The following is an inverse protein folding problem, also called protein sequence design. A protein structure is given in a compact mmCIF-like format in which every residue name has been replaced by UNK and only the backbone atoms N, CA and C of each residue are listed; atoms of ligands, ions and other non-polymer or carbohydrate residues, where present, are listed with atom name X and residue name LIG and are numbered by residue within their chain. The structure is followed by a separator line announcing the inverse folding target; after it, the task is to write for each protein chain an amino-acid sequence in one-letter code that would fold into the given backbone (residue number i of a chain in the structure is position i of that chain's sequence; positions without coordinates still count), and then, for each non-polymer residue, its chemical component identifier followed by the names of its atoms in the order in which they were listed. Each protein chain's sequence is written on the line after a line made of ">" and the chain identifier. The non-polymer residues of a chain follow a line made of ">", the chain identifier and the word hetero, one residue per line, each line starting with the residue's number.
data_IF_086181885344
#
_entry.id   IF_086181885344
#
_cell.length_a   1.000
_cell.length_b   1.000
_cell.length_c   1.000
_cell.angle_alpha   90.00
_cell.angle_beta   90.00
_cell.angle_gamma   90.00
#
_symmetry.space_group_name_H-M   'P 1'
#
loop_
_entity.id
_entity.type
_entity.pdbx_description
1 polymer ?
#
# COMPACT_ATOMS: atom_id res chain seq x y z
N UNK A 1 -1.41 37.81 -31.31
CA UNK A 1 -0.97 38.26 -29.46
C UNK A 1 0.36 37.96 -28.92
N UNK A 2 1.67 38.69 -29.28
CA UNK A 2 2.81 38.07 -29.46
C UNK A 2 3.60 38.24 -28.31
N UNK A 3 4.50 37.55 -27.88
CA UNK A 3 5.62 37.72 -27.39
C UNK A 3 6.07 39.31 -25.90
N UNK A 4 5.10 39.64 -24.90
CA UNK A 4 5.39 40.46 -24.00
C UNK A 4 5.74 39.87 -22.73
N UNK A 5 5.56 38.28 -22.47
CA UNK A 5 6.06 37.60 -21.29
C UNK A 5 7.60 37.05 -21.79
N UNK A 6 8.13 37.01 -22.70
CA UNK A 6 9.66 36.82 -23.15
C UNK A 6 10.40 35.25 -22.21
N UNK A 7 12.10 35.73 -22.64
CA UNK A 7 12.80 34.37 -22.04
C UNK A 7 13.02 34.35 -20.69
N UNK A 8 12.48 35.22 -20.01
CA UNK A 8 12.47 35.49 -18.54
C UNK A 8 11.54 34.01 -17.95
N UNK A 9 10.54 34.30 -18.62
CA UNK A 9 9.16 33.15 -18.07
C UNK A 9 9.60 31.46 -19.01
N UNK A 10 10.22 31.61 -19.93
CA UNK A 10 10.88 30.21 -20.51
C UNK A 10 11.91 30.15 -19.26
N UNK A 11 12.86 30.73 -19.42
CA UNK A 11 14.24 30.55 -18.18
C UNK A 11 13.63 30.22 -16.63
N UNK A 12 12.81 30.69 -16.27
CA UNK A 12 11.77 30.59 -15.20
C UNK A 12 11.35 29.23 -15.20
N UNK A 13 10.52 28.74 -16.10
CA UNK A 13 10.09 27.55 -16.13
C UNK A 13 10.51 26.51 -16.13
N UNK A 14 11.73 26.74 -16.89
CA UNK A 14 13.19 25.74 -17.08
C UNK A 14 13.77 25.55 -15.62
N UNK A 15 14.10 26.69 -15.03
CA UNK A 15 14.27 26.28 -13.00
C UNK A 15 13.43 25.60 -12.40
N UNK A 16 11.88 26.08 -12.59
CA UNK A 16 11.03 25.35 -12.03
C UNK A 16 10.95 23.66 -12.36
N UNK A 17 11.07 23.55 -14.07
CA UNK A 17 10.88 22.44 -14.20
C UNK A 17 12.58 21.09 -13.91
N UNK A 18 13.28 21.62 -13.70
CA UNK A 18 14.85 21.44 -13.06
C UNK A 18 14.87 21.01 -11.60
N UNK A 19 13.99 22.13 -11.22
CA UNK A 19 13.64 21.49 -9.76
C UNK A 19 13.39 20.46 -8.99
N UNK A 20 12.06 20.43 -9.77
CA UNK A 20 11.23 19.10 -10.29
C UNK A 20 11.81 17.85 -10.30
N UNK A 21 12.59 18.24 -11.49
CA UNK A 21 13.42 16.60 -11.79
C UNK A 21 14.29 16.49 -10.58
N UNK A 22 15.22 17.29 -9.89
CA UNK A 22 16.34 16.47 -8.87
C UNK A 22 15.27 16.60 -7.65
N UNK A 23 14.23 17.06 -7.54
CA UNK A 23 13.63 16.51 -6.14
C UNK A 23 13.02 15.43 -6.72
N UNK A 24 12.35 14.75 -7.26
CA UNK A 24 11.84 13.72 -8.12
C UNK A 24 13.11 12.57 -8.20
N UNK A 25 14.06 12.84 -8.22
CA UNK A 25 15.38 12.29 -8.26
C UNK A 25 15.72 11.65 -7.19
N UNK A 26 16.01 12.76 -6.21
CA UNK A 26 15.92 12.67 -4.95
C UNK A 26 15.43 11.48 -4.29
N UNK A 27 14.27 11.63 -4.38
CA UNK A 27 13.38 10.57 -4.12
C UNK A 27 13.18 9.23 -4.41
N UNK A 28 13.43 9.26 -5.67
CA UNK A 28 13.72 7.98 -6.08
C UNK A 28 15.04 7.25 -5.71
N UNK A 29 16.25 8.26 -5.13
CA UNK A 29 17.57 7.71 -5.01
C UNK A 29 17.13 6.93 -3.49
N UNK A 30 16.28 8.02 -2.59
CA UNK A 30 16.14 7.65 -1.32
C UNK A 30 15.85 6.22 -1.32
N UNK A 31 14.24 6.29 -2.27
CA UNK A 31 13.51 4.80 -2.39
C UNK A 31 14.18 3.62 -2.31
N UNK A 32 15.51 3.22 -3.51
CA UNK A 32 16.54 2.62 -3.65
C UNK A 32 17.81 2.23 -2.83
N UNK A 33 18.05 3.45 -1.98
CA UNK A 33 19.16 3.32 -1.13
C UNK A 33 17.98 2.89 0.09
N UNK A 34 16.70 3.13 0.95
CA UNK A 34 16.21 2.43 1.61
C UNK A 34 15.66 1.02 1.22
N UNK A 35 15.65 0.48 0.04
CA UNK A 35 15.16 -0.83 -0.29
C UNK A 35 16.53 -1.66 -0.73
N UNK A 36 17.18 -1.26 -0.86
CA UNK A 36 19.02 -1.53 -0.64
C UNK A 36 18.97 -2.53 0.81
N UNK A 37 18.82 -1.80 1.53
CA UNK A 37 19.14 -1.48 2.84
C UNK A 37 18.24 -2.47 3.65
N UNK A 38 16.87 -2.69 3.56
CA UNK A 38 15.71 -3.98 3.31
C UNK A 38 16.07 -5.19 2.98
N UNK A 39 16.80 -5.39 1.57
CA UNK A 39 17.30 -6.27 1.18
C UNK A 39 18.44 -7.42 2.13
N UNK A 40 19.39 -5.90 2.08
CA UNK A 40 20.81 -6.62 3.08
C UNK A 40 20.20 -7.28 4.43
N UNK A 41 18.98 -6.13 5.53
CA UNK A 41 18.91 -6.49 6.45
C UNK A 41 18.40 -7.90 6.46
N UNK A 42 17.51 -8.51 5.00
CA UNK A 42 17.19 -9.50 4.91
C UNK A 42 17.89 -10.33 4.99
N UNK A 43 19.35 -10.39 4.58
CA UNK A 43 20.58 -11.55 3.76
C UNK A 43 19.91 -11.74 2.73
N UNK A 44 18.93 -11.14 2.18
CA UNK A 44 18.59 -11.11 0.39
C UNK A 44 19.36 -10.54 -0.84
N UNK A 45 20.05 -11.39 -1.60
CA UNK A 45 19.99 -11.32 -2.97
C UNK A 45 19.36 -10.27 -4.43
N UNK A 46 19.75 -8.89 -4.59
CA UNK A 46 18.87 -8.00 -5.21
C UNK A 46 19.37 -8.78 -6.48
N UNK A 47 17.76 -8.99 -7.48
CA UNK A 47 17.30 -9.37 -8.28
C UNK A 47 16.75 -8.51 -9.57
N UNK A 48 16.82 -8.57 -10.73
CA UNK A 48 16.12 -7.41 -11.59
C UNK A 48 14.65 -7.65 -11.47
N UNK A 49 14.00 -6.39 -11.75
CA UNK A 49 12.66 -5.79 -11.77
C UNK A 49 12.66 -5.81 -13.03
N UNK A 50 11.29 -6.87 -13.84
CA UNK A 50 10.30 -6.54 -14.68
C UNK A 50 9.90 -5.18 -15.15
N UNK A 51 10.52 -4.39 -16.27
CA UNK A 51 9.94 -3.25 -16.62
C UNK A 51 8.70 -2.55 -16.56
N UNK A 52 7.48 -3.59 -16.14
CA UNK A 52 6.10 -3.43 -16.20
C UNK A 52 5.85 -3.41 -15.05
N UNK A 53 6.77 -3.54 -13.75
CA UNK A 53 6.79 -3.28 -12.36
C UNK A 53 7.40 -2.07 -11.68
N UNK A 54 8.83 -2.56 -12.49
CA UNK A 54 9.68 -1.25 -12.15
C UNK A 54 9.38 -0.01 -12.47
N UNK A 55 8.91 0.62 -13.93
CA UNK A 55 7.92 1.69 -14.02
C UNK A 55 7.04 2.48 -13.61
N UNK A 56 5.83 1.86 -13.19
CA UNK A 56 4.98 2.16 -12.07
C UNK A 56 5.19 2.75 -10.55
N UNK A 57 6.28 1.86 -10.16
CA UNK A 57 6.80 1.96 -8.86
C UNK A 57 7.70 3.31 -8.72
N UNK A 58 8.87 3.35 -10.10
CA UNK A 58 9.72 4.72 -9.94
C UNK A 58 8.61 6.03 -10.17
N UNK A 59 7.80 6.13 -10.92
CA UNK A 59 6.77 6.72 -11.18
C UNK A 59 5.90 6.83 -9.79
N UNK A 60 5.34 6.29 -8.88
CA UNK A 60 5.04 6.62 -7.59
C UNK A 60 5.58 7.01 -6.82
N UNK A 61 6.73 6.81 -6.68
CA UNK A 61 8.12 6.80 -6.21
C UNK A 61 8.18 8.71 -5.84
N UNK A 62 8.15 8.72 -6.97
CA UNK A 62 8.59 10.58 -7.95
C UNK A 62 7.59 10.98 -7.43
N UNK A 63 6.51 11.07 -6.99
CA UNK A 63 5.40 12.05 -6.37
C UNK A 63 5.09 11.34 -5.01
N UNK A 64 5.66 10.92 -3.99
CA UNK A 64 5.11 10.73 -2.53
C UNK A 64 5.84 11.55 -2.19
N UNK A 65 5.00 12.18 -1.27
CA UNK A 65 5.92 13.32 -0.36
C UNK A 65 5.41 12.65 0.92
N UNK A 66 4.79 11.72 1.83
CA UNK A 66 4.57 11.34 2.95
C UNK A 66 5.19 10.27 3.33
N UNK A 67 5.80 10.36 4.45
CA UNK A 67 6.71 9.63 4.91
C UNK A 67 6.94 7.96 4.85
N UNK A 68 5.49 7.91 5.52
CA UNK A 68 4.98 6.45 5.81
C UNK A 68 4.36 5.73 4.75
N UNK A 69 3.98 6.75 3.72
CA UNK A 69 3.91 5.74 2.38
C UNK A 69 5.47 5.62 1.51
N UNK A 70 6.03 6.32 1.42
CA UNK A 70 7.44 6.27 1.08
C UNK A 70 8.61 5.21 1.81
N UNK A 71 8.05 4.57 2.43
CA UNK A 71 8.34 3.50 3.51
C UNK A 71 8.01 2.49 2.35
N UNK A 72 6.50 2.11 2.60
CA UNK A 72 6.01 1.50 1.67
C UNK A 72 6.15 1.06 0.68
N UNK A 73 6.74 2.58 -0.53
CA UNK A 73 7.58 2.12 -1.44
C UNK A 73 8.35 1.73 -2.07
N UNK A 74 9.71 2.01 -0.64
CA UNK A 74 10.85 1.13 -0.81
C UNK A 74 10.45 -0.31 -0.26
N UNK A 75 9.57 -0.46 0.61
CA UNK A 75 9.03 -1.98 0.78
C UNK A 75 8.56 -2.64 -0.72
N UNK A 76 7.90 -1.94 -1.42
CA UNK A 76 7.37 -2.89 -2.26
C UNK A 76 8.58 -2.74 -3.53
N UNK A 77 9.24 -2.02 -3.63
CA UNK A 77 10.72 -2.09 -4.41
C UNK A 77 11.83 -3.20 -3.84
N UNK A 78 11.74 -3.10 -2.94
CA UNK A 78 12.44 -4.12 -2.43
C UNK A 78 12.00 -5.64 -2.83
N UNK A 79 10.96 -5.98 -2.21
CA UNK A 79 9.90 -7.26 -2.33
C UNK A 79 9.99 -7.30 -4.00
N UNK A 80 10.08 -6.69 -4.73
CA UNK A 80 10.18 -6.71 -6.52
C UNK A 80 11.71 -7.09 -6.83
N UNK A 81 12.48 -6.23 -6.36
CA UNK A 81 14.02 -6.78 -6.34
C UNK A 81 14.38 -8.06 -5.49
N UNK A 82 13.54 -8.57 -4.78
CA UNK A 82 14.00 -10.13 -4.14
C UNK A 82 14.13 -10.89 -5.28
N UNK A 83 14.48 -12.22 -5.00
CA UNK A 83 14.85 -13.62 -5.64
C UNK A 83 13.11 -13.80 -6.24
N UNK A 84 11.94 -13.85 -5.53
CA UNK A 84 11.09 -14.39 -5.86
C UNK A 84 10.15 -13.05 -6.05
N UNK A 85 10.59 -11.92 -6.16
CA UNK A 85 9.83 -10.81 -6.79
C UNK A 85 8.77 -10.95 -7.68
N UNK A 86 9.08 -11.15 -8.39
CA UNK A 86 7.95 -11.75 -9.79
C UNK A 86 6.77 -12.14 -9.79
N UNK A 87 7.04 -13.20 -8.63
CA UNK A 87 5.57 -14.04 -8.01
C UNK A 87 5.01 -13.15 -6.56
N UNK A 88 5.53 -12.17 -5.81
CA UNK A 88 5.09 -11.41 -4.87
C UNK A 88 4.66 -10.16 -5.30
N UNK A 89 5.16 -9.63 -5.97
CA UNK A 89 4.69 -7.96 -6.50
C UNK A 89 3.97 -8.15 -7.74
N UNK A 90 3.04 -8.07 -7.62
CA UNK A 90 1.81 -7.56 -8.77
C UNK A 90 2.20 -6.24 -9.47
N UNK A 91 2.17 -6.32 -10.59
CA UNK A 91 2.59 -4.65 -11.47
C UNK A 91 1.27 -3.24 -10.55
N UNK A 92 0.32 -4.01 -10.22
CA UNK A 92 -1.01 -2.84 -10.22
C UNK A 92 -0.93 -2.87 -8.55
N UNK A 93 -0.41 -3.47 -7.98
CA UNK A 93 0.42 -2.94 -6.75
C UNK A 93 1.19 -1.52 -6.38
N UNK A 94 1.63 -0.83 -7.30
CA UNK A 94 2.00 0.47 -7.53
C UNK A 94 0.84 1.09 -7.75
N UNK A 95 -0.20 0.91 -8.40
CA UNK A 95 -1.62 1.61 -8.83
C UNK A 95 -2.42 1.84 -7.36
N UNK A 96 -1.99 0.80 -6.91
CA UNK A 96 -3.17 0.49 -5.27
C UNK A 96 -2.60 1.56 -4.29
N UNK A 97 -1.10 1.41 -4.16
CA UNK A 97 -0.31 2.62 -3.16
C UNK A 97 -0.60 3.64 -3.72
N UNK A 98 -0.49 4.24 -4.64
CA UNK A 98 -0.42 5.25 -5.33
C UNK A 98 -1.88 6.24 -4.85
N UNK A 99 -3.08 4.92 -4.75
CA UNK A 99 -4.63 5.94 -4.54
C UNK A 99 -4.94 5.76 -3.11
N UNK A 100 -3.69 5.03 -1.91
CA UNK A 100 -4.30 5.31 -0.91
C UNK A 100 -3.98 6.50 -0.10
N UNK A 101 -4.47 6.69 0.69
CA UNK A 101 -3.74 8.01 1.84
C UNK A 101 -2.72 7.07 3.05
N UNK A 102 -2.31 7.96 3.75
CA UNK A 102 -1.56 7.57 5.08
C UNK A 102 -2.49 6.71 5.73
N UNK A 103 -3.62 7.47 6.20
CA UNK A 103 -4.69 6.94 6.70
C UNK A 103 -5.07 5.84 6.53
N UNK A 104 -6.01 5.54 5.03
CA UNK A 104 -6.07 4.22 4.71
C UNK A 104 -5.09 3.20 4.71
N UNK A 105 -3.57 3.26 4.68
CA UNK A 105 -2.43 2.47 4.59
C UNK A 105 -2.63 2.22 5.61
N UNK A 106 -2.18 2.78 7.05
CA UNK A 106 -2.60 2.79 8.62
C UNK A 106 -3.98 1.85 9.23
N UNK A 107 -4.94 2.06 8.54
CA UNK A 107 -5.88 1.19 8.31
C UNK A 107 -6.10 -0.25 8.11
N UNK A 108 -5.43 -0.61 7.02
CA UNK A 108 -4.96 -1.99 6.45
C UNK A 108 -3.67 -2.76 7.22
N UNK A 109 -3.13 -1.90 7.67
CA UNK A 109 -1.62 -2.64 8.57
C UNK A 109 -2.26 -2.97 9.70
N UNK A 110 -3.52 -2.50 10.92
CA UNK A 110 -4.51 -2.87 11.64
C UNK A 110 -5.35 -3.57 10.78
N UNK A 111 -5.96 -3.81 9.86
CA UNK A 111 -6.95 -4.71 9.57
C UNK A 111 -6.05 -6.13 9.19
N UNK A 112 -4.92 -6.30 8.84
CA UNK A 112 -4.03 -7.43 8.49
C UNK A 112 -3.41 -7.97 9.45
N UNK A 113 -2.76 -7.00 10.44
CA UNK A 113 -2.39 -7.68 11.91
C UNK A 113 -2.73 -8.13 12.45
N UNK A 114 -4.41 -8.64 12.12
CA UNK A 114 -5.18 -9.25 13.05
C UNK A 114 -4.91 -10.40 12.43
N UNK A 115 -4.91 -10.66 11.41
CA UNK A 115 -4.77 -11.93 10.62
C UNK A 115 -3.94 -12.54 10.39
N UNK A 116 -2.23 -12.22 10.57
CA UNK A 116 -1.25 -12.81 10.34
C UNK A 116 -1.11 -13.44 12.16
N UNK A 117 -1.62 -12.86 13.22
CA UNK A 117 -1.29 -13.65 14.46
C UNK A 117 -2.57 -14.66 14.42
N UNK A 118 -3.65 -14.94 13.20
CA UNK A 118 -4.52 -15.74 13.38
C UNK A 118 -4.44 -16.95 12.06
N UNK A 119 -3.78 -16.50 11.11
CA UNK A 119 -3.15 -18.10 10.09
C UNK A 119 -2.80 -19.09 10.61
N UNK A 120 -1.32 -18.82 11.79
CA UNK A 120 -1.41 -19.39 12.50
C UNK A 120 -1.67 -20.33 13.38
N UNK A 121 -3.04 -20.60 13.40
CA UNK A 121 -4.11 -21.61 14.29
C UNK A 121 -4.77 -22.13 13.84
N UNK A 122 -4.99 -22.07 12.18
CA UNK A 122 -6.07 -23.41 11.69
C UNK A 122 -5.85 -22.97 9.68
N UNK A 123 -5.37 -24.44 9.41
CA UNK A 123 -5.91 -25.22 8.32
C UNK A 123 -7.26 -24.98 7.48
N UNK A 124 -8.03 -24.21 8.20
CA UNK A 124 -9.81 -24.25 7.83
C UNK A 124 -10.15 -23.02 7.24
N UNK A 125 -9.34 -22.31 5.85
CA UNK A 125 -10.35 -21.66 5.24
C UNK A 125 -10.08 -19.70 5.78
N UNK A 126 -10.56 -19.30 4.70
CA UNK A 126 -10.40 -17.87 4.60
C UNK A 126 -11.59 -16.83 5.33
N UNK A 127 -11.84 -17.43 6.49
CA UNK A 127 -13.68 -16.90 6.86
C UNK A 127 -13.12 -16.37 8.35
N UNK A 128 -12.54 -15.38 8.02
CA UNK A 128 -11.88 -14.23 9.04
C UNK A 128 -12.87 -12.69 8.88
N UNK A 129 -13.30 -12.47 10.09
CA UNK A 129 -14.04 -11.20 10.01
C UNK A 129 -13.55 -10.17 10.91
N UNK A 130 -12.77 -9.12 10.33
CA UNK A 130 -12.75 -7.74 11.30
C UNK A 130 -13.95 -7.35 11.66
N UNK A 131 -13.45 -6.97 12.92
CA UNK A 131 -14.21 -5.98 13.87
C UNK A 131 -13.56 -4.29 13.75
N UNK A 132 -14.19 -3.92 12.59
CA UNK A 132 -14.24 -2.56 12.16
C UNK A 132 -14.00 -1.70 13.16
N UNK A 133 -14.93 -1.32 13.94
CA UNK A 133 -14.65 -0.70 15.51
C UNK A 133 -13.73 -0.72 16.10
N UNK A 134 -12.58 -1.61 16.36
CA UNK A 134 -11.11 -1.94 17.55
C UNK A 134 -10.86 -1.10 16.40
N UNK A 135 -10.59 -1.69 15.13
CA UNK A 135 -9.61 -0.54 14.15
C UNK A 135 -9.64 0.80 14.26
N UNK A 136 -10.85 1.44 13.92
CA UNK A 136 -11.78 2.37 13.87
C UNK A 136 -10.78 3.48 15.30
N UNK A 137 -11.42 2.77 16.43
CA UNK A 137 -11.09 3.18 18.12
C UNK A 137 -9.87 3.24 17.79
N UNK A 138 -8.77 2.69 17.43
CA UNK A 138 -7.52 2.85 17.79
C UNK A 138 -6.83 3.75 16.96
N UNK A 139 -7.72 3.61 15.58
CA UNK A 139 -6.72 5.25 14.84
C UNK A 139 -7.01 6.15 15.25
N UNK A 140 -8.44 6.70 16.34
CA UNK A 140 -9.19 7.94 16.80
C UNK A 140 -9.71 8.56 15.68
N UNK A 141 -10.49 7.85 14.46
CA UNK A 141 -11.19 7.96 13.21
C UNK A 141 -12.78 8.86 13.89
N UNK A 142 -12.90 9.81 13.36
CA UNK A 142 -14.67 9.95 13.29
C UNK A 142 -15.33 8.93 12.35
N UNK A 143 -16.24 8.59 12.77
CA UNK A 143 -17.38 7.39 12.12
C UNK A 143 -17.36 7.84 10.82
N UNK A 144 -17.66 8.89 9.95
CA UNK A 144 -17.78 9.49 8.81
C UNK A 144 -17.13 9.80 8.13
N UNK A 145 -15.56 9.66 8.26
CA UNK A 145 -13.77 9.92 7.73
C UNK A 145 -13.32 8.50 7.74
N UNK A 146 -13.87 7.24 8.80
CA UNK A 146 -13.48 5.84 8.55
C UNK A 146 -14.04 5.12 7.51
N UNK A 147 -15.41 5.50 7.60
CA UNK A 147 -16.55 5.17 6.82
C UNK A 147 -16.36 5.21 4.96
N UNK A 148 -15.71 6.41 4.65
CA UNK A 148 -15.37 7.22 3.48
C UNK A 148 -13.78 6.28 3.32
N UNK A 149 -12.94 6.02 4.16
CA UNK A 149 -11.94 5.14 3.79
C UNK A 149 -12.21 3.85 3.97
N UNK A 150 -12.93 2.97 4.15
CA UNK A 150 -13.23 1.84 4.01
C UNK A 150 -13.94 1.80 2.97
N UNK A 151 -14.96 2.58 2.40
CA UNK A 151 -15.65 2.14 0.84
C UNK A 151 -14.59 2.48 -0.22
N UNK A 152 -13.48 3.18 0.01
CA UNK A 152 -12.25 3.36 -0.82
C UNK A 152 -11.20 1.95 -0.76
N UNK A 153 -11.40 1.11 0.26
CA UNK A 153 -10.30 0.00 0.55
C UNK A 153 -11.11 -0.61 0.04
N UNK A 154 -12.89 -0.80 -0.03
CA UNK A 154 -13.16 -2.00 -0.34
C UNK A 154 -13.07 -1.51 -2.09
N UNK A 155 -13.49 -0.58 -2.53
CA UNK A 155 -13.23 -0.36 -4.00
C UNK A 155 -11.72 -0.75 -4.54
N UNK A 156 -10.99 -0.60 -3.81
CA UNK A 156 -9.57 -1.28 -4.26
C UNK A 156 -9.21 -2.58 -3.87
N UNK A 157 -10.43 -3.29 -3.42
CA UNK A 157 -10.82 -4.98 -3.15
C UNK A 157 -9.79 -5.53 -2.35
N UNK A 158 -9.35 -4.48 -1.38
CA UNK A 158 -8.51 -4.76 -0.47
C UNK A 158 -8.87 -5.34 1.14
N UNK A 159 -10.11 -4.93 1.05
CA UNK A 159 -11.30 -5.97 1.97
C UNK A 159 -12.72 -5.78 1.48
N UNK A 160 -13.30 -6.77 1.90
CA UNK A 160 -14.66 -6.58 1.60
C UNK A 160 -15.77 -6.28 2.67
N UNK A 161 -16.89 -5.86 2.29
CA UNK A 161 -18.12 -5.67 3.43
C UNK A 161 -18.28 -7.17 3.46
N UNK A 162 -19.08 -7.73 4.33
CA UNK A 162 -20.25 -8.52 4.42
C UNK A 162 -21.06 -7.80 4.92
N UNK A 163 -22.37 -8.41 3.99
CA UNK A 163 -23.63 -7.30 4.79
C UNK A 163 -24.22 -9.51 4.68
N UNK A 164 -24.55 -9.24 6.26
CA UNK A 164 -25.03 -10.62 6.94
C UNK A 164 -26.29 -10.92 6.04
N UNK A 165 -26.72 -12.25 5.38
CA UNK A 165 -27.69 -12.80 5.37
C UNK A 165 -28.87 -12.25 6.11
N UNK A 166 -29.96 -11.61 5.55
CA UNK A 166 -31.26 -10.90 6.18
C UNK A 166 -32.48 -12.82 6.52
N UNK A 167 -32.25 -13.47 6.29
CA UNK A 167 -32.89 -14.62 6.28
C UNK A 167 -32.53 -16.21 6.88
N UNK A 168 -31.12 -15.67 7.34
CA UNK A 168 -30.75 -17.08 8.43
C UNK A 168 -30.64 -17.18 9.54
N UNK A 169 -31.86 -17.63 11.12
CA UNK A 169 -32.58 -17.63 11.70
C UNK A 169 -31.30 -17.77 12.85
N UNK A 170 -30.74 -18.88 12.43
CA UNK A 170 -29.42 -19.54 13.07
C UNK A 170 -27.74 -18.49 13.52
N UNK A 171 -27.82 -17.05 12.47
CA UNK A 171 -26.96 -16.29 13.07
C UNK A 171 -27.45 -15.14 12.90
N UNK A 172 -27.39 -14.64 14.07
CA UNK A 172 -27.87 -13.06 14.12
C UNK A 172 -26.27 -13.12 14.36
N UNK A 173 -25.78 -11.78 13.25
CA UNK A 173 -24.43 -11.53 13.69
C UNK A 173 -24.98 -10.48 15.05
N UNK A 174 -24.17 -10.06 15.71
CA UNK A 174 -23.90 -9.29 16.73
C UNK A 174 -24.54 -7.26 16.36
N UNK A 175 -25.67 -7.34 16.34
CA UNK A 175 -26.70 -6.20 15.89
C UNK A 175 -25.61 -5.24 15.84
N UNK A 176 -25.43 -4.30 14.49
CA UNK A 176 -25.08 -2.92 14.79
C UNK A 176 -23.92 -2.54 13.80
N UNK A 177 -23.15 -3.38 13.21
CA UNK A 177 -21.91 -2.60 12.71
C UNK A 177 -21.30 -3.55 11.66
N UNK A 178 -21.00 -3.03 10.73
CA UNK A 178 -20.43 -3.26 9.06
C UNK A 178 -18.91 -4.48 9.88
N UNK A 179 -18.70 -5.49 9.60
CA UNK A 179 -18.11 -6.55 9.38
C UNK A 179 -17.76 -6.93 7.80
N UNK A 180 -16.05 -6.27 7.92
CA UNK A 180 -15.48 -6.74 6.48
C UNK A 180 -14.17 -8.09 6.83
N UNK A 181 -14.03 -8.65 5.59
CA UNK A 181 -13.55 -9.74 5.52
C UNK A 181 -12.15 -9.28 4.71
N UNK A 182 -10.50 -9.79 5.28
CA UNK A 182 -9.70 -9.67 4.13
C UNK A 182 -9.95 -10.27 3.08
N UNK A 183 -9.20 -9.72 2.03
CA UNK A 183 -9.30 -10.47 0.31
C UNK A 183 -7.34 -10.75 0.38
N UNK A 184 -7.70 -12.05 -0.60
CA UNK A 184 -5.87 -12.67 -0.91
C UNK A 184 -5.32 -11.16 -1.44
N UNK A 185 -6.00 -10.57 -2.21
CA UNK A 185 -5.31 -9.65 -3.17
C UNK A 185 -4.64 -8.44 -1.75
N UNK A 186 -5.66 -7.84 -0.93
CA UNK A 186 -5.40 -7.42 -0.07
C UNK A 186 -4.19 -7.40 0.93
N UNK A 187 -4.06 -8.92 0.90
CA UNK A 187 -3.19 -9.48 2.03
C UNK A 187 -1.87 -9.46 1.36
N UNK A 188 -1.87 -9.93 -0.16
CA UNK A 188 -0.39 -9.96 -0.59
C UNK A 188 -0.38 -8.23 -0.65
N UNK A 189 -0.88 -7.65 -1.21
CA UNK A 189 -0.39 -6.20 -1.52
C UNK A 189 -0.20 -5.68 0.25
N UNK A 190 -0.49 -5.85 1.36
CA UNK A 190 0.38 -5.71 2.31
C UNK A 190 1.35 -6.11 2.95
N UNK A 191 1.26 -7.09 2.40
CA UNK A 191 2.47 -7.83 2.74
C UNK A 191 4.17 -7.76 1.70
N UNK A 192 3.40 -6.91 0.89
CA UNK A 192 4.64 -6.68 -0.08
C UNK A 192 4.70 -5.33 -0.01
N UNK A 193 4.01 -4.38 1.10
CA UNK A 193 4.58 -3.03 1.72
C UNK A 193 4.76 -3.15 2.97
N UNK A 194 5.54 -4.13 3.26
CA UNK A 194 6.13 -4.93 4.28
C UNK A 194 7.77 -5.31 3.79
N UNK A 195 8.62 -4.95 4.94
CA UNK A 195 10.46 -5.17 4.49
C UNK A 195 10.10 -6.62 4.32
N UNK A 196 10.94 -7.45 2.79
CA UNK A 196 11.34 -8.95 3.28
C UNK A 196 12.00 -9.17 4.12
N UNK A 197 11.68 -10.56 4.28
CA UNK A 197 12.05 -11.31 5.64
C UNK A 197 12.42 -12.42 4.75
N UNK A 198 13.54 -12.85 4.55
CA UNK A 198 14.07 -14.25 4.57
C UNK A 198 13.46 -15.44 4.92
N UNK A 199 12.85 -15.95 4.01
CA UNK A 199 12.21 -17.54 3.63
C UNK A 199 13.12 -18.48 4.60
N UNK A 200 13.33 -18.84 5.83
CA UNK A 200 13.66 -19.91 6.36
C UNK A 200 13.44 -21.19 5.28
N UNK A 201 14.42 -21.80 4.15
CA UNK A 201 14.00 -23.02 3.81
C UNK A 201 14.12 -24.40 4.98
#
# INVERSE_FOLDING_TARGET
>A
MKKVLGPAVEEMGGMVADYVRIHRLGKQIKAFTRSQQMLTDAGLTPSPIAMKTLWPLMEGISIEDNDSLSEKWAALLANAASPNGSEVVEPSFADVLKQLTPTQALILDHLYEQVDGRLMQQERGWYYTFKVDKVRRVIELPFTDFERCMDNLIRLRLCTRIIPARNNSLFKPPAGFPTTEPTMFGYAFVQACKAPIAQKL
#
